data_IF_918558757927
#
_entry.id   IF_918558757927
#
_cell.length_a   1.000
_cell.length_b   1.000
_cell.length_c   1.000
_cell.angle_alpha   90.00
_cell.angle_beta   90.00
_cell.angle_gamma   90.00
#
_symmetry.space_group_name_H-M   'P 1'
#
loop_
_entity.id
_entity.type
_entity.pdbx_description
1 polymer ?
#
# COMPACT_ATOMS: atom_id res chain seq x y z
N UNK A 1 -51.81 10.98 -4.18
CA UNK A 1 -50.58 11.24 -4.32
C UNK A 1 -50.13 10.36 -2.91
N UNK A 2 -49.01 9.88 -2.50
CA UNK A 2 -48.75 9.35 -1.46
C UNK A 2 -47.57 10.84 -0.37
N UNK A 3 -48.41 10.64 0.60
CA UNK A 3 -47.72 11.86 1.28
C UNK A 3 -46.16 11.80 1.78
N UNK A 4 -45.53 12.85 1.06
CA UNK A 4 -44.34 12.60 0.94
C UNK A 4 -43.38 12.24 2.73
N UNK A 5 -42.83 11.42 3.28
CA UNK A 5 -42.49 11.24 4.70
C UNK A 5 -41.83 12.62 5.23
N UNK A 6 -42.49 13.15 6.55
CA UNK A 6 -42.34 14.01 7.39
C UNK A 6 -40.45 14.11 7.20
N UNK A 7 -40.54 15.25 6.83
CA UNK A 7 -38.78 15.68 7.63
C UNK A 7 -37.87 14.94 8.76
N UNK A 8 -39.09 14.75 9.76
CA UNK A 8 -38.03 14.42 10.93
C UNK A 8 -37.61 12.93 11.01
N UNK A 9 -38.01 12.39 9.98
CA UNK A 9 -37.88 10.69 9.67
C UNK A 9 -36.66 10.91 8.85
N UNK A 10 -36.35 11.93 7.86
CA UNK A 10 -35.39 11.81 6.87
C UNK A 10 -33.95 12.45 7.88
N UNK A 11 -34.53 13.36 9.12
CA UNK A 11 -33.31 13.27 9.84
C UNK A 11 -32.97 12.54 10.58
N UNK A 12 -33.80 11.88 11.16
CA UNK A 12 -33.68 10.14 12.18
C UNK A 12 -32.62 9.54 10.98
N UNK A 13 -33.18 9.08 10.32
CA UNK A 13 -32.43 8.65 8.74
C UNK A 13 -30.79 9.04 8.84
N UNK A 14 -30.42 10.16 8.73
CA UNK A 14 -29.41 10.91 9.10
C UNK A 14 -28.46 11.02 9.97
N UNK A 15 -29.29 10.96 10.83
CA UNK A 15 -28.72 10.32 12.23
C UNK A 15 -28.49 9.46 12.38
N UNK A 16 -29.19 7.79 11.85
CA UNK A 16 -29.04 6.69 12.24
C UNK A 16 -28.19 6.03 11.55
N UNK A 17 -27.54 7.04 9.92
CA UNK A 17 -26.79 6.79 9.31
C UNK A 17 -25.69 8.07 9.50
N UNK A 18 -25.37 8.65 10.37
CA UNK A 18 -24.31 9.52 10.75
C UNK A 18 -23.49 8.41 11.94
N UNK A 19 -23.01 7.14 11.26
CA UNK A 19 -22.06 6.24 11.98
C UNK A 19 -21.53 6.20 10.79
N UNK A 20 -20.06 6.68 10.46
CA UNK A 20 -19.48 6.69 11.38
C UNK A 20 -18.37 8.27 10.94
N UNK A 21 -17.86 9.05 11.42
CA UNK A 21 -16.98 10.38 10.98
C UNK A 21 -15.96 9.29 9.75
N UNK A 22 -15.31 10.26 8.77
CA UNK A 22 -14.40 9.31 7.55
C UNK A 22 -13.37 9.22 8.81
N UNK A 23 -12.93 7.28 8.88
CA UNK A 23 -11.60 7.00 9.42
C UNK A 23 -10.51 7.90 8.30
N UNK A 24 -10.48 8.84 8.84
CA UNK A 24 -8.43 9.37 8.16
C UNK A 24 -8.05 8.21 7.54
N UNK A 25 -8.17 8.12 6.04
CA UNK A 25 -7.37 7.42 5.28
C UNK A 25 -6.10 7.42 5.51
N UNK A 26 -5.53 6.30 5.75
CA UNK A 26 -3.98 6.20 6.32
C UNK A 26 -2.96 6.49 4.68
N UNK A 27 -2.05 7.26 4.81
CA UNK A 27 -1.05 7.39 3.71
C UNK A 27 -0.13 6.42 2.74
N UNK A 28 -0.87 6.06 2.16
CA UNK A 28 -0.06 5.35 1.31
C UNK A 28 0.94 5.07 0.37
N UNK A 29 2.18 4.70 0.59
CA UNK A 29 3.56 5.34 -1.33
C UNK A 29 3.50 4.28 -1.73
N UNK A 30 2.84 3.86 -3.00
CA UNK A 30 3.34 2.91 -4.18
C UNK A 30 4.53 3.08 -5.02
N UNK A 31 5.88 2.24 -4.43
CA UNK A 31 6.89 2.60 -5.31
C UNK A 31 6.33 1.30 -6.09
N UNK A 32 6.71 2.15 -7.65
CA UNK A 32 6.59 0.71 -8.96
C UNK A 32 7.55 1.02 -9.61
N UNK A 33 8.37 -0.76 -9.97
CA UNK A 33 9.00 -1.09 -10.91
C UNK A 33 8.79 -1.33 -12.08
N UNK A 34 8.57 -0.50 -12.87
CA UNK A 34 7.54 -0.51 -14.86
C UNK A 34 8.64 -1.54 -15.28
N UNK A 35 9.46 -1.97 -14.82
CA UNK A 35 11.23 -2.86 -15.56
C UNK A 35 10.90 -3.74 -15.01
N UNK A 36 9.99 -4.32 -14.09
CA UNK A 36 10.06 -5.79 -13.27
C UNK A 36 9.06 -6.92 -14.30
N UNK A 37 9.25 -7.68 -14.13
CA UNK A 37 9.36 -9.01 -14.78
C UNK A 37 7.55 -9.27 -14.97
N UNK A 38 6.78 -8.97 -14.72
CA UNK A 38 5.34 -9.54 -14.53
C UNK A 38 4.45 -8.20 -14.09
N UNK A 39 5.23 -6.83 -14.08
CA UNK A 39 4.71 -5.40 -13.76
C UNK A 39 4.11 -4.96 -14.87
N UNK A 40 2.94 -4.24 -15.34
CA UNK A 40 2.58 -3.47 -16.97
C UNK A 40 1.10 -2.62 -16.36
N UNK A 41 1.39 -1.43 -17.02
CA UNK A 41 0.52 -0.03 -16.33
C UNK A 41 -0.99 -0.68 -16.06
N UNK A 42 -1.49 -1.71 -16.76
CA UNK A 42 -2.66 -2.44 -16.43
C UNK A 42 -2.80 -2.99 -15.02
N UNK A 43 -2.08 -3.44 -14.48
CA UNK A 43 -1.40 -4.13 -13.11
C UNK A 43 -1.55 -3.08 -12.34
N UNK A 44 -0.39 -1.72 -12.32
CA UNK A 44 -0.20 -0.74 -11.84
C UNK A 44 -1.49 -0.11 -11.26
N UNK A 45 -2.35 0.13 -12.48
CA UNK A 45 -3.73 0.73 -12.15
C UNK A 45 -4.67 -0.10 -11.18
N UNK A 46 -4.71 -1.39 -11.47
CA UNK A 46 -5.58 -2.19 -10.96
C UNK A 46 -5.24 -1.96 -9.42
N UNK A 47 -4.06 -2.09 -8.79
CA UNK A 47 -3.25 -2.65 -7.85
C UNK A 47 -3.77 -1.12 -6.85
N UNK A 48 -2.87 0.21 -7.80
CA UNK A 48 -3.40 1.47 -7.40
C UNK A 48 -5.21 1.90 -7.06
N UNK A 49 -5.58 1.41 -8.28
CA UNK A 49 -6.82 1.47 -7.74
C UNK A 49 -7.61 0.98 -6.68
N UNK A 50 -7.32 -0.29 -6.48
CA UNK A 50 -7.80 -1.32 -4.93
C UNK A 50 -7.50 -0.62 -4.15
N UNK A 51 -5.93 -0.36 -4.03
CA UNK A 51 -5.69 0.24 -2.57
C UNK A 51 -6.24 1.90 -2.37
N UNK A 52 -6.57 2.10 -3.28
CA UNK A 52 -7.47 3.93 -3.30
C UNK A 52 -8.86 3.91 -2.59
N UNK A 53 -9.16 2.32 -2.57
CA UNK A 53 -10.40 2.03 -1.65
C UNK A 53 -10.57 2.14 -0.23
N UNK A 54 -9.27 1.96 0.59
CA UNK A 54 -8.90 2.16 1.85
C UNK A 54 -7.69 3.27 1.96
N UNK A 55 -7.12 3.85 1.12
CA UNK A 55 -5.98 4.13 1.32
C UNK A 55 -6.16 5.61 0.56
N UNK A 56 -5.54 6.63 1.09
CA UNK A 56 -5.16 7.65 0.30
C UNK A 56 -3.53 7.45 -0.07
N UNK A 57 -3.66 6.68 -1.59
CA UNK A 57 -2.59 6.62 -2.40
C UNK A 57 -1.83 7.33 -3.07
N UNK A 58 -0.65 7.58 -2.89
CA UNK A 58 0.37 8.22 -4.23
C UNK A 58 1.37 6.93 -4.99
N UNK A 59 1.59 7.18 -5.45
CA UNK A 59 2.05 5.83 -6.40
C UNK A 59 3.12 6.73 -7.34
N UNK A 60 4.56 6.29 -7.37
CA UNK A 60 6.12 6.92 -8.14
C UNK A 60 6.58 5.52 -8.83
N UNK A 61 6.89 5.81 -10.36
CA UNK A 61 7.71 4.84 -10.61
C UNK A 61 8.98 5.09 -10.39
N UNK A 62 9.96 4.11 -10.43
CA UNK A 62 11.17 4.24 -10.17
C UNK A 62 11.79 4.24 -12.03
N UNK A 63 12.58 4.96 -12.04
CA UNK A 63 13.61 5.46 -13.34
C UNK A 63 14.51 4.78 -13.26
N UNK A 64 15.69 4.43 -12.33
CA UNK A 64 16.90 3.66 -12.51
C UNK A 64 17.20 3.25 -11.11
N UNK A 65 17.86 2.33 -11.29
CA UNK A 65 18.64 1.40 -10.09
C UNK A 65 19.00 2.76 -8.79
N UNK A 66 18.62 2.40 -7.67
CA UNK A 66 18.86 3.17 -6.07
C UNK A 66 17.48 4.33 -6.61
N UNK A 67 16.57 4.48 -7.37
CA UNK A 67 15.68 5.51 -7.36
C UNK A 67 14.62 5.28 -6.03
N UNK A 68 14.21 3.69 -5.71
CA UNK A 68 13.20 3.45 -4.63
C UNK A 68 14.02 3.57 -3.49
N UNK A 69 14.91 4.03 -3.09
CA UNK A 69 15.89 4.53 -1.81
C UNK A 69 15.48 5.52 -1.78
N UNK A 70 16.32 6.59 -2.70
CA UNK A 70 16.01 7.95 -3.37
C UNK A 70 13.96 8.38 -2.19
N UNK A 71 13.11 7.84 -3.52
CA UNK A 71 11.67 8.07 -3.13
C UNK A 71 11.38 7.96 -1.55
N UNK A 72 11.94 6.27 -1.15
CA UNK A 72 11.32 6.21 0.41
C UNK A 72 12.06 7.01 1.33
N UNK A 73 13.25 7.26 1.15
CA UNK A 73 13.81 7.85 1.80
C UNK A 73 12.83 9.84 2.12
N UNK A 74 12.84 10.43 1.27
CA UNK A 74 12.05 11.68 0.82
C UNK A 74 10.65 10.89 1.89
N UNK A 75 9.60 10.25 1.62
CA UNK A 75 8.63 9.64 2.34
C UNK A 75 8.21 9.71 3.72
N UNK A 76 9.92 9.48 3.97
CA UNK A 76 10.26 9.24 5.72
C UNK A 76 9.73 10.46 6.23
N UNK A 77 10.01 12.27 5.38
CA UNK A 77 9.46 13.13 5.97
C UNK A 77 8.43 13.74 5.64
N UNK A 78 7.65 12.83 4.83
CA UNK A 78 5.98 13.42 4.01
C UNK A 78 4.92 12.54 4.69
N UNK A 79 5.18 12.01 6.10
CA UNK A 79 3.79 11.78 6.75
C UNK A 79 2.89 10.26 5.90
N UNK A 80 4.04 9.76 5.52
CA UNK A 80 3.25 8.49 4.69
C UNK A 80 3.25 7.29 6.03
N UNK A 81 2.00 6.55 6.51
CA UNK A 81 2.13 5.76 7.29
C UNK A 81 2.12 3.89 6.75
N UNK A 82 2.81 3.60 5.41
CA UNK A 82 2.91 2.61 4.87
C UNK A 82 3.60 2.72 3.57
N UNK A 83 4.53 2.17 3.30
CA UNK A 83 5.43 1.85 1.79
C UNK A 83 4.48 0.65 1.08
N UNK A 84 4.61 0.88 -0.25
CA UNK A 84 4.45 -0.77 -0.90
C UNK A 84 5.17 -0.85 -1.51
N UNK A 85 6.46 -1.49 -1.71
CA UNK A 85 7.27 -1.96 -3.24
C UNK A 85 6.54 -2.87 -3.96
N UNK A 86 5.99 -2.00 -5.50
CA UNK A 86 5.36 -3.09 -6.34
C UNK A 86 6.94 -3.54 -7.47
N UNK A 87 7.11 -4.57 -7.05
CA UNK A 87 8.53 -4.61 -8.09
C UNK A 87 9.19 -6.59 -7.47
N UNK A 88 10.32 -6.57 -8.15
CA UNK A 88 10.56 -7.76 -7.51
C UNK A 88 12.04 -7.72 -6.15
N UNK A 89 12.65 -8.26 -5.75
CA UNK A 89 13.09 -8.37 -4.51
C UNK A 89 14.39 -7.23 -4.37
N UNK A 90 14.93 -6.73 -5.38
CA UNK A 90 15.74 -5.78 -6.09
C UNK A 90 15.20 -4.33 -5.46
N UNK A 91 13.73 -4.29 -5.63
CA UNK A 91 12.85 -2.83 -5.65
C UNK A 91 12.44 -2.89 -4.06
N UNK A 92 12.09 -3.87 -3.49
CA UNK A 92 11.76 -4.40 -1.96
C UNK A 92 13.21 -3.89 -1.19
N UNK A 93 14.29 -4.19 -1.70
CA UNK A 93 15.48 -3.68 -1.30
C UNK A 93 16.13 -2.82 -0.82
N UNK A 94 16.05 -1.85 -2.03
CA UNK A 94 15.86 -0.27 -2.20
C UNK A 94 15.04 0.27 -1.31
N UNK A 95 13.65 0.06 -1.19
CA UNK A 95 12.79 0.31 -0.53
C UNK A 95 13.38 0.34 0.87
N UNK A 96 13.78 -0.77 1.57
CA UNK A 96 14.06 -1.56 3.04
C UNK A 96 15.31 -0.52 3.35
N UNK A 97 16.53 -0.24 2.20
CA UNK A 97 17.50 0.78 2.83
C UNK A 97 17.29 2.21 2.90
N UNK A 98 16.04 2.72 2.16
CA UNK A 98 15.15 4.22 2.41
C UNK A 98 15.13 4.64 3.85
N UNK A 99 14.03 3.09 3.72
CA UNK A 99 13.37 3.25 5.21
C UNK A 99 13.77 2.97 6.58
N UNK A 100 15.26 1.82 6.37
CA UNK A 100 15.79 1.79 7.47
C UNK A 100 15.88 3.03 8.62
N UNK A 101 15.56 2.42 9.98
CA UNK A 101 15.50 3.42 10.92
C UNK A 101 14.13 4.02 10.84
N UNK A 102 13.45 4.35 10.15
CA UNK A 102 11.97 5.92 10.05
C UNK A 102 11.14 5.28 10.80
N UNK A 103 10.85 3.48 11.34
CA UNK A 103 9.65 3.04 11.77
C UNK A 103 8.57 2.95 10.60
N UNK A 104 8.76 3.23 9.80
CA UNK A 104 7.24 3.04 8.78
C UNK A 104 7.67 1.75 8.01
N UNK A 105 6.25 1.12 8.23
CA UNK A 105 6.05 -0.36 8.13
C UNK A 105 6.34 -0.18 6.17
N UNK A 106 6.84 -0.94 5.64
CA UNK A 106 7.28 -2.28 4.23
C UNK A 106 6.59 -3.28 3.84
N UNK A 107 5.83 -2.90 3.06
CA UNK A 107 5.00 -4.62 2.36
C UNK A 107 5.30 -4.41 0.94
N UNK A 108 5.21 -5.84 0.86
CA UNK A 108 5.78 -6.30 -0.99
C UNK A 108 4.53 -6.60 -1.63
N UNK A 109 4.64 -6.33 -2.95
CA UNK A 109 3.52 -7.02 -3.89
C UNK A 109 4.87 -7.07 -4.73
N UNK A 110 4.10 -8.75 -5.60
CA UNK A 110 4.92 -9.24 -6.38
C UNK A 110 4.89 -8.75 -8.05
N UNK A 111 6.41 -8.23 -8.43
CA UNK A 111 6.42 -7.55 -9.67
C UNK A 111 7.76 -8.50 -10.39
N UNK A 112 8.23 -8.90 -9.37
CA UNK A 112 9.49 -10.00 -10.68
C UNK A 112 9.65 -11.26 -10.14
N UNK A 113 10.55 -11.99 -11.04
CA UNK A 113 10.41 -13.20 -11.01
C UNK A 113 10.37 -14.50 -9.86
N UNK A 114 11.25 -14.02 -8.71
CA UNK A 114 11.46 -14.64 -7.69
C UNK A 114 10.79 -14.61 -6.22
N UNK A 115 10.39 -13.15 -5.97
CA UNK A 115 9.73 -12.86 -4.97
C UNK A 115 9.66 -13.44 -3.60
N UNK A 116 11.14 -13.51 -3.35
CA UNK A 116 11.59 -14.02 -2.35
C UNK A 116 10.71 -13.99 -0.63
N UNK A 117 10.72 -12.60 -0.69
CA UNK A 117 9.77 -11.56 0.28
C UNK A 117 8.44 -12.17 0.26
N UNK A 118 8.15 -11.97 -0.41
CA UNK A 118 6.44 -12.17 -0.89
C UNK A 118 6.30 -13.38 -0.64
N UNK A 119 6.68 -14.52 -0.07
CA UNK A 119 6.95 -16.09 -0.31
C UNK A 119 7.07 -16.39 1.14
N UNK A 120 7.85 -15.39 1.96
CA UNK A 120 8.29 -15.57 3.27
C UNK A 120 7.76 -14.90 3.85
N UNK A 121 6.51 -13.92 3.40
CA UNK A 121 5.56 -13.51 4.02
C UNK A 121 4.09 -14.09 4.43
N UNK A 122 4.41 -15.18 3.26
CA UNK A 122 2.77 -15.71 3.05
C UNK A 122 2.24 -14.92 2.01
N UNK A 123 2.79 -14.13 1.62
CA UNK A 123 1.87 -13.28 0.10
C UNK A 123 1.40 -14.53 -0.94
N UNK A 124 0.14 -13.85 -1.55
CA UNK A 124 0.31 -14.95 -2.93
C UNK A 124 1.01 -14.37 -4.09
N UNK A 125 1.63 -15.12 -4.95
CA UNK A 125 2.33 -15.37 -6.04
C UNK A 125 1.68 -14.48 -7.10
N UNK A 126 0.47 -14.11 -7.07
CA UNK A 126 -0.47 -13.49 -8.34
C UNK A 126 -0.56 -12.30 -7.67
N UNK A 127 -0.66 -11.11 -8.83
CA UNK A 127 -0.77 -9.94 -7.86
C UNK A 127 -2.05 -9.32 -7.41
N UNK A 128 -3.00 -9.84 -8.33
CA UNK A 128 -4.26 -8.79 -7.77
C UNK A 128 -4.88 -10.29 -6.60
N UNK A 129 -4.09 -11.66 -6.26
CA UNK A 129 -4.43 -12.31 -5.18
C UNK A 129 -3.68 -11.66 -3.58
N UNK A 130 -2.37 -11.19 -4.43
CA UNK A 130 -1.93 -10.38 -3.24
C UNK A 130 -1.89 -9.26 -3.18
N UNK A 131 -2.81 -8.33 -3.42
CA UNK A 131 -3.59 -7.05 -3.51
C UNK A 131 -4.68 -7.34 -2.24
N UNK A 132 -5.84 -8.63 -3.16
CA UNK A 132 -6.94 -8.64 -2.26
C UNK A 132 -6.36 -9.03 -0.92
N UNK A 133 -5.17 -10.26 -0.32
CA UNK A 133 -4.82 -10.55 0.46
C UNK A 133 -4.01 -9.66 1.81
N UNK A 134 -3.21 -8.27 0.89
CA UNK A 134 -2.91 -6.80 1.39
C UNK A 134 -3.89 -6.04 2.23
N UNK A 135 -4.93 -6.01 1.12
CA UNK A 135 -6.11 -5.54 1.71
C UNK A 135 -6.84 -6.18 3.11
N UNK A 136 -6.65 -7.24 2.93
CA UNK A 136 -7.41 -8.24 3.96
C UNK A 136 -6.54 -7.87 5.74
N UNK A 137 -5.44 -8.31 5.04
CA UNK A 137 -4.48 -8.02 7.07
C UNK A 137 -4.05 -6.82 6.72
N UNK A 138 -4.76 -5.61 6.44
CA UNK A 138 -4.65 -4.33 6.52
C UNK A 138 -5.62 -3.87 7.49
N UNK A 139 -6.97 -4.56 7.39
CA UNK A 139 -8.03 -4.28 8.67
C UNK A 139 -7.75 -4.41 10.04
N UNK A 140 -6.57 -5.41 9.83
CA UNK A 140 -6.30 -5.24 11.67
C UNK A 140 -5.60 -4.39 11.72
N UNK A 141 -4.31 -3.67 11.13
CA UNK A 141 -3.18 -3.30 10.76
C UNK A 141 -2.32 -3.89 12.09
N UNK A 142 -1.31 -4.74 12.05
CA UNK A 142 -0.34 -5.26 12.53
C UNK A 142 0.68 -5.47 12.05
N UNK A 143 1.71 -4.34 11.44
CA UNK A 143 3.26 -4.47 11.41
C UNK A 143 4.14 -5.28 12.34
N UNK A 144 4.99 -5.68 11.76
CA UNK A 144 5.91 -6.46 12.31
C UNK A 144 6.94 -5.95 12.15
N UNK A 145 8.08 -6.33 13.13
CA UNK A 145 9.56 -5.80 13.06
C UNK A 145 10.32 -7.35 12.15
N UNK A 146 11.09 -6.83 11.41
CA UNK A 146 11.32 -7.57 10.64
C UNK A 146 13.12 -7.27 10.79
N UNK A 147 13.80 -8.30 10.95
CA UNK A 147 15.44 -8.11 11.00
C UNK A 147 15.57 -7.84 9.49
N UNK A 148 16.67 -6.70 9.86
CA UNK A 148 17.36 -6.10 8.08
C UNK A 148 19.02 -6.07 8.38
N UNK A 149 19.30 -6.82 7.62
CA UNK A 149 20.67 -7.23 7.48
C UNK A 149 22.29 -5.60 6.80
N UNK A 150 22.73 -5.31 7.73
CA UNK A 150 23.48 -4.73 6.70
C UNK A 150 25.19 -5.60 6.91
N UNK A 151 25.95 -5.54 5.22
CA UNK A 151 27.23 -5.72 4.75
C UNK A 151 27.64 -4.40 4.77
N UNK A 152 28.70 -4.69 5.00
CA UNK A 152 29.48 -3.13 4.86
C UNK A 152 29.16 -2.03 5.50
N UNK A 153 29.95 -0.94 4.81
CA UNK A 153 29.31 0.38 5.65
C UNK A 153 28.26 1.41 4.62
#
# INVERSE_FOLDING_TARGET
MPASPPLDTLEKLSDAFALEAPVEKRRMLVIVNPYATTVSDRLRTLVVSALSSRYEVTAFDTQRQGHATELTREAAGEGYDVVVALGGDGTLNEAANGLAGTGIPLTHLPGGATNVFCKMLGMPGEIVDATEHLLRVADDWRPRQVDLARAND
#
